data_IF_703953887868
#
_entry.id   IF_703953887868
#
_cell.length_a   1.000
_cell.length_b   1.000
_cell.length_c   1.000
_cell.angle_alpha   90.00
_cell.angle_beta   90.00
_cell.angle_gamma   90.00
#
_symmetry.space_group_name_H-M   'P 1'
#
loop_
_entity.id
_entity.type
_entity.pdbx_description
1 polymer ?
#
# COMPACT_ATOMS: atom_id res chain seq x y z
N UNK A 1 -55.68 18.28 -34.48
CA UNK A 1 -54.24 17.38 -35.19
C UNK A 1 -53.19 17.21 -34.03
N UNK A 2 -53.16 16.46 -33.56
CA UNK A 2 -52.50 15.05 -33.90
C UNK A 2 -50.81 15.82 -33.85
N UNK A 3 -50.00 15.04 -33.13
CA UNK A 3 -49.40 14.09 -32.29
C UNK A 3 -48.21 14.35 -31.81
N UNK A 4 -47.86 13.87 -30.62
CA UNK A 4 -46.54 14.01 -29.47
C UNK A 4 -45.78 13.46 -28.29
N UNK A 5 -47.30 13.52 -27.91
CA UNK A 5 -46.91 13.01 -26.31
C UNK A 5 -46.37 11.57 -26.52
N UNK A 6 -45.61 11.04 -27.21
CA UNK A 6 -44.69 9.52 -27.42
C UNK A 6 -43.58 9.45 -27.31
N UNK A 7 -42.68 10.43 -26.57
CA UNK A 7 -41.22 9.97 -26.44
C UNK A 7 -41.27 10.41 -24.94
N UNK A 8 -42.30 10.39 -23.85
CA UNK A 8 -42.17 10.84 -22.30
C UNK A 8 -42.29 9.16 -21.74
N UNK A 9 -42.78 8.70 -22.04
CA UNK A 9 -42.35 7.02 -21.50
C UNK A 9 -41.68 5.75 -21.82
N UNK A 10 -40.74 6.41 -21.79
CA UNK A 10 -39.40 4.81 -22.00
C UNK A 10 -38.19 5.51 -21.41
N UNK A 11 -38.12 5.44 -20.26
CA UNK A 11 -37.17 6.08 -19.48
C UNK A 11 -37.22 5.30 -17.94
N UNK A 12 -38.19 3.89 -17.92
CA UNK A 12 -38.23 3.33 -16.56
C UNK A 12 -38.09 1.80 -16.34
N UNK A 13 -36.84 1.88 -17.31
CA UNK A 13 -35.86 0.21 -17.50
C UNK A 13 -34.46 0.57 -17.95
N UNK A 14 -34.37 1.41 -17.37
CA UNK A 14 -32.75 1.77 -16.72
C UNK A 14 -32.17 0.47 -15.67
N UNK A 15 -31.44 -0.62 -16.22
CA UNK A 15 -30.74 -1.08 -15.01
C UNK A 15 -29.93 -0.34 -14.13
N UNK A 16 -30.53 0.06 -13.12
CA UNK A 16 -29.47 0.64 -12.09
C UNK A 16 -27.56 -0.62 -12.02
N UNK A 17 -26.91 0.45 -12.42
CA UNK A 17 -25.49 0.04 -12.18
C UNK A 17 -24.97 -0.41 -10.77
N UNK A 18 -25.10 -1.54 -10.46
CA UNK A 18 -24.72 -2.14 -9.06
C UNK A 18 -23.88 -1.00 -8.18
N UNK A 19 -23.92 -0.22 -7.17
CA UNK A 19 -23.06 0.33 -6.37
C UNK A 19 -21.67 -0.52 -6.48
N UNK A 20 -20.02 0.19 -7.04
CA UNK A 20 -19.42 -0.42 -6.81
C UNK A 20 -19.10 -1.30 -4.92
N UNK A 21 -18.54 -2.25 -5.12
CA UNK A 21 -18.76 -3.13 -3.95
C UNK A 21 -17.13 -2.86 -3.62
N UNK A 22 -17.22 -1.61 -2.16
CA UNK A 22 -15.99 -0.68 -1.95
C UNK A 22 -15.39 -1.96 -1.07
N UNK A 23 -14.11 -2.62 -1.87
CA UNK A 23 -13.42 -3.55 -1.70
C UNK A 23 -12.33 -2.68 -0.63
N UNK A 24 -13.11 -3.33 0.99
CA UNK A 24 -12.99 -2.58 2.46
C UNK A 24 -11.96 -3.47 2.67
N UNK A 25 -10.76 -3.07 2.33
CA UNK A 25 -9.34 -4.16 2.47
C UNK A 25 -9.09 -3.78 3.56
N UNK A 26 -8.85 -4.39 4.98
CA UNK A 26 -8.62 -3.76 6.47
C UNK A 26 -7.70 -2.86 6.05
N UNK A 27 -7.64 -1.72 6.46
CA UNK A 27 -6.72 -1.06 6.32
C UNK A 27 -5.43 -1.22 8.32
N UNK A 28 -4.32 -2.06 7.85
CA UNK A 28 -4.01 -3.01 8.41
C UNK A 28 -3.14 -1.45 9.13
N UNK A 29 -3.73 -1.12 10.15
CA UNK A 29 -3.06 -0.02 11.21
C UNK A 29 -1.77 -0.52 11.96
N UNK A 30 -0.66 -0.76 11.44
CA UNK A 30 1.02 -0.96 11.87
C UNK A 30 1.19 0.18 12.64
N UNK A 31 1.27 0.35 14.19
CA UNK A 31 1.55 1.94 14.60
C UNK A 31 3.39 1.46 14.30
N UNK A 32 3.80 2.87 13.36
CA UNK A 32 5.07 2.98 13.69
C UNK A 32 6.04 3.35 14.53
N UNK A 33 6.10 2.29 14.98
CA UNK A 33 7.16 2.73 16.42
C UNK A 33 8.86 2.51 16.25
N UNK A 34 9.82 3.12 16.93
CA UNK A 34 11.06 3.18 17.05
C UNK A 34 11.39 1.42 16.85
N UNK A 35 10.54 0.47 17.82
CA UNK A 35 10.83 -0.56 18.10
C UNK A 35 10.66 -1.77 17.04
N UNK A 36 9.16 -1.41 16.10
CA UNK A 36 9.32 -1.67 14.86
C UNK A 36 9.76 -1.72 13.73
N UNK A 37 10.87 -0.75 14.06
CA UNK A 37 12.04 -0.17 13.19
C UNK A 37 13.04 -1.20 13.09
N UNK A 38 13.34 -1.32 14.73
CA UNK A 38 14.33 -2.45 14.94
C UNK A 38 14.15 -3.64 14.63
N UNK A 39 12.95 -4.12 14.60
CA UNK A 39 12.29 -5.66 14.52
C UNK A 39 12.52 -6.19 12.57
N UNK A 40 11.98 -4.49 11.90
CA UNK A 40 12.40 -4.45 10.58
C UNK A 40 14.19 -4.16 10.03
N UNK A 41 15.08 -3.80 11.02
CA UNK A 41 16.15 -4.14 10.49
C UNK A 41 17.04 -5.71 10.74
N UNK A 42 16.01 -5.75 11.75
CA UNK A 42 16.57 -7.70 12.05
C UNK A 42 16.19 -8.00 11.37
N UNK A 43 14.99 -8.40 10.89
CA UNK A 43 14.47 -9.17 9.28
C UNK A 43 15.35 -8.81 8.51
N UNK A 44 15.34 -7.71 7.80
CA UNK A 44 16.78 -7.19 6.93
C UNK A 44 17.51 -7.91 7.05
N UNK A 45 18.56 -7.72 8.20
CA UNK A 45 20.23 -8.53 8.60
C UNK A 45 19.75 -9.97 8.11
N UNK A 46 18.89 -10.66 8.45
CA UNK A 46 19.09 -12.39 8.00
C UNK A 46 18.61 -11.93 6.68
N UNK A 47 18.47 -11.49 5.74
CA UNK A 47 18.70 -11.57 3.99
C UNK A 47 19.44 -11.01 3.61
N UNK A 48 20.44 -10.22 4.26
CA UNK A 48 21.44 -9.01 4.19
C UNK A 48 22.70 -9.82 3.08
N UNK A 49 22.83 -10.80 3.03
CA UNK A 49 23.90 -11.56 2.61
C UNK A 49 23.69 -12.28 1.08
N UNK A 50 22.06 -11.86 0.84
CA UNK A 50 21.97 -12.42 -0.53
C UNK A 50 20.97 -10.98 -1.10
N UNK A 51 20.92 -9.71 -0.36
CA UNK A 51 20.17 -8.61 -0.58
C UNK A 51 20.89 -7.88 -1.77
N UNK A 52 20.39 -7.35 -2.82
CA UNK A 52 20.75 -6.64 -4.02
C UNK A 52 21.34 -5.39 -3.57
N UNK A 53 22.29 -4.60 -4.10
CA UNK A 53 22.72 -3.11 -3.74
C UNK A 53 21.62 -2.04 -3.79
N UNK A 54 20.52 -2.08 -4.08
CA UNK A 54 19.26 -1.71 -4.08
C UNK A 54 18.49 -1.59 -2.88
N UNK A 55 18.60 -2.98 -2.51
CA UNK A 55 17.62 -3.91 -0.86
C UNK A 55 18.92 -2.87 0.01
N UNK A 56 20.36 -2.75 0.24
CA UNK A 56 21.15 -2.56 1.16
C UNK A 56 21.09 -1.07 1.52
N UNK A 57 21.04 0.37 -0.38
CA UNK A 57 20.70 1.55 -0.02
C UNK A 57 19.47 1.42 0.93
N UNK A 58 18.40 0.75 0.23
CA UNK A 58 16.90 1.06 1.21
C UNK A 58 17.00 0.65 2.47
N UNK A 59 18.02 -0.22 3.09
CA UNK A 59 17.59 -0.34 4.42
C UNK A 59 18.71 0.46 5.20
N UNK A 60 19.97 1.11 4.76
CA UNK A 60 20.48 2.08 5.27
C UNK A 60 20.09 3.62 5.47
N UNK A 61 19.05 3.81 4.86
CA UNK A 61 18.45 4.86 4.53
C UNK A 61 17.19 4.80 5.65
N UNK A 62 16.75 3.54 5.41
CA UNK A 62 15.84 3.40 6.30
C UNK A 62 15.80 3.46 8.02
N UNK A 63 17.30 2.72 7.99
CA UNK A 63 17.72 2.96 9.45
C UNK A 63 18.11 4.07 10.30
N UNK A 64 18.80 4.96 9.08
CA UNK A 64 18.79 6.52 9.43
C UNK A 64 17.81 6.97 9.73
N UNK A 65 16.80 7.15 8.84
CA UNK A 65 15.21 7.87 9.11
C UNK A 65 14.57 7.36 10.30
N UNK A 66 14.73 6.10 10.89
CA UNK A 66 14.15 5.62 11.87
C UNK A 66 14.87 6.70 13.35
N UNK A 67 16.23 5.84 13.28
CA UNK A 67 17.17 6.87 14.23
C UNK A 67 16.91 8.03 14.20
N UNK A 68 16.91 9.39 13.09
CA UNK A 68 16.25 10.76 13.11
C UNK A 68 14.97 10.61 13.64
N UNK A 69 13.99 10.02 13.83
CA UNK A 69 13.16 10.34 14.63
C UNK A 69 11.93 10.40 13.28
N UNK A 70 12.20 9.59 11.79
CA UNK A 70 11.34 10.05 10.95
C UNK A 70 10.61 8.56 10.48
N UNK A 71 9.91 7.88 11.79
CA UNK A 71 9.87 6.56 11.88
C UNK A 71 9.23 5.62 11.12
N UNK A 72 7.86 6.36 10.02
CA UNK A 72 7.47 6.67 9.32
C UNK A 72 7.60 5.97 8.01
N UNK A 73 8.59 7.16 7.39
CA UNK A 73 9.37 6.70 6.27
C UNK A 73 10.47 5.91 6.51
N UNK A 74 11.29 5.64 7.66
CA UNK A 74 11.92 4.30 7.87
C UNK A 74 11.54 3.61 7.65
N UNK A 75 10.18 2.66 8.48
CA UNK A 75 9.80 1.66 8.32
C UNK A 75 8.93 1.24 7.20
N UNK A 76 8.50 2.58 6.00
CA UNK A 76 8.27 2.27 4.55
C UNK A 76 9.47 1.81 3.89
N UNK A 77 10.59 2.28 4.06
CA UNK A 77 11.96 1.91 2.99
C UNK A 77 12.23 0.58 3.24
N UNK A 78 12.26 0.27 4.85
CA UNK A 78 12.51 -1.46 5.45
C UNK A 78 11.84 -2.13 4.76
N UNK A 79 10.60 -2.19 4.84
CA UNK A 79 9.79 -2.69 4.10
C UNK A 79 10.07 -3.45 2.31
N UNK A 80 10.61 -2.37 2.20
CA UNK A 80 10.68 -1.99 0.11
C UNK A 80 12.08 -2.89 0.22
N UNK A 81 13.26 -2.63 1.32
CA UNK A 81 14.29 -3.42 1.35
C UNK A 81 14.23 -4.94 1.21
N UNK A 82 13.22 -4.88 2.78
CA UNK A 82 13.05 -6.22 2.44
C UNK A 82 12.29 -6.97 1.22
N UNK A 83 11.17 -6.63 0.85
CA UNK A 83 10.40 -6.78 -0.49
C UNK A 83 11.70 -6.69 -1.57
N UNK A 84 12.57 -6.65 -1.66
CA UNK A 84 13.58 -6.42 -2.86
C UNK A 84 14.94 -7.53 -2.27
N UNK A 85 14.77 -8.07 -1.44
CA UNK A 85 16.33 -9.07 -1.23
C UNK A 85 15.48 -10.26 -1.00
N UNK A 86 14.20 -10.53 -0.81
CA UNK A 86 13.61 -11.36 -0.65
C UNK A 86 13.76 -12.40 -2.21
N UNK A 87 14.43 -13.80 -1.98
CA UNK A 87 14.95 -14.90 -3.22
C UNK A 87 12.96 -14.77 -3.91
N UNK A 88 12.39 -14.70 -4.76
CA UNK A 88 11.28 -15.45 -5.14
C UNK A 88 10.98 -16.75 -5.40
#
# INVERSE_FOLDING_TARGET
MRRGFAAVLLCLLAPLPGAPAEDTTPVRVTTDTREYCLALAERFAALRAVAPPSALALAADGMRLCGNGHVRTGVARLRRAIRLARPE
#
